data_IF_778519937703
#
_entry.id   IF_778519937703
#
_cell.length_a   1.000
_cell.length_b   1.000
_cell.length_c   1.000
_cell.angle_alpha   90.00
_cell.angle_beta   90.00
_cell.angle_gamma   90.00
#
_symmetry.space_group_name_H-M   'P 1'
#
loop_
_entity.id
_entity.type
_entity.pdbx_description
1 polymer ?
#
# COMPACT_ATOMS: atom_id res chain seq x y z
N UNK A 1 -19.76 -9.26 -14.75
CA UNK A 1 -19.53 -7.69 -14.79
C UNK A 1 -19.26 -7.19 -13.50
N UNK A 2 -18.23 -6.50 -13.45
CA UNK A 2 -17.60 -5.68 -11.71
C UNK A 2 -18.40 -4.46 -12.08
N UNK A 3 -18.66 -3.73 -10.85
CA UNK A 3 -19.04 -2.73 -10.18
C UNK A 3 -18.69 -1.94 -9.31
N UNK A 4 -18.56 -0.79 -9.38
CA UNK A 4 -18.21 -0.66 -7.72
C UNK A 4 -18.94 0.55 -7.09
N UNK A 5 -19.49 0.55 -6.11
CA UNK A 5 -20.92 1.07 -5.29
C UNK A 5 -20.12 2.22 -4.27
N UNK A 6 -20.29 3.32 -4.04
CA UNK A 6 -20.63 4.18 -2.92
C UNK A 6 -21.74 4.20 -2.25
N UNK A 7 -21.12 3.67 -1.01
CA UNK A 7 -22.37 4.21 0.09
C UNK A 7 -22.13 4.19 1.21
N UNK A 8 -22.54 4.61 2.47
CA UNK A 8 -22.33 4.62 3.39
C UNK A 8 -22.49 3.56 4.78
N UNK A 9 -21.43 3.17 4.66
CA UNK A 9 -21.07 1.93 5.99
C UNK A 9 -21.72 1.87 7.18
N UNK A 10 -22.10 2.77 7.61
CA UNK A 10 -23.42 3.49 8.77
C UNK A 10 -24.34 3.13 8.88
N UNK A 11 -25.32 3.02 7.56
CA UNK A 11 -26.38 3.43 7.44
C UNK A 11 -26.81 1.99 6.46
N UNK A 12 -26.02 1.57 5.46
CA UNK A 12 -26.27 0.29 5.42
C UNK A 12 -24.86 -0.67 5.06
N UNK A 13 -25.26 -2.07 5.33
CA UNK A 13 -23.92 -2.98 5.45
C UNK A 13 -24.11 -3.76 4.10
N UNK A 14 -22.61 -4.30 3.74
CA UNK A 14 -22.61 -4.95 2.72
C UNK A 14 -23.56 -6.06 2.12
N UNK A 15 -23.78 -6.70 3.69
CA UNK A 15 -25.13 -7.91 3.29
C UNK A 15 -26.43 -7.13 2.92
N UNK A 16 -27.00 -6.13 3.21
CA UNK A 16 -28.29 -5.44 2.88
C UNK A 16 -27.79 -5.06 1.34
N UNK A 17 -26.16 -5.05 0.88
CA UNK A 17 -26.12 -4.41 -0.29
C UNK A 17 -26.30 -5.62 -1.62
N UNK A 18 -25.79 -6.73 -1.17
CA UNK A 18 -26.02 -8.42 -1.53
C UNK A 18 -26.59 -8.02 -1.88
N UNK A 19 -28.24 -8.52 -1.13
CA UNK A 19 -29.54 -9.00 -1.01
C UNK A 19 -30.22 -7.90 -1.73
N UNK A 20 -30.52 -6.15 -1.98
CA UNK A 20 -31.15 -5.91 -2.44
C UNK A 20 -30.69 -5.59 -3.91
N UNK A 21 -29.28 -6.59 -4.56
CA UNK A 21 -29.48 -6.81 -5.83
C UNK A 21 -29.71 -8.14 -5.87
N UNK A 22 -29.81 -9.28 -5.47
CA UNK A 22 -30.25 -10.62 -5.31
C UNK A 22 -32.16 -10.56 -4.90
N UNK A 23 -32.33 -9.61 -4.52
CA UNK A 23 -34.10 -9.22 -5.05
C UNK A 23 -34.48 -9.08 -5.99
N UNK A 24 -33.85 -7.71 -6.96
CA UNK A 24 -33.51 -7.74 -8.61
C UNK A 24 -33.52 -8.77 -9.48
N UNK A 25 -33.00 -10.02 -9.17
CA UNK A 25 -32.87 -11.45 -10.00
C UNK A 25 -31.63 -11.28 -10.40
N UNK A 26 -30.26 -10.73 -9.42
CA UNK A 26 -29.38 -10.78 -10.04
C UNK A 26 -27.97 -11.93 -8.94
N UNK A 27 -27.51 -12.71 -9.19
CA UNK A 27 -26.42 -12.94 -8.19
C UNK A 27 -25.43 -12.01 -7.88
N UNK A 28 -24.72 -11.79 -6.84
CA UNK A 28 -23.86 -10.82 -6.66
C UNK A 28 -23.20 -11.38 -5.30
N UNK A 29 -21.92 -11.11 -5.39
CA UNK A 29 -20.74 -11.68 -5.16
C UNK A 29 -19.76 -10.23 -4.73
N UNK A 30 -19.93 -10.30 -3.39
CA UNK A 30 -18.71 -8.84 -2.77
C UNK A 30 -17.44 -9.73 -3.15
N UNK A 31 -16.63 -8.44 -4.08
CA UNK A 31 -15.08 -8.80 -4.28
C UNK A 31 -14.30 -8.16 -3.19
N UNK A 32 -14.51 -7.19 -3.11
CA UNK A 32 -13.77 -6.27 -1.86
C UNK A 32 -14.65 -5.45 -1.19
N UNK A 33 -14.45 -4.71 -0.04
CA UNK A 33 -15.23 -4.38 0.89
C UNK A 33 -15.19 -2.55 1.53
N UNK A 34 -13.81 -2.51 0.60
CA UNK A 34 -13.21 -0.62 0.58
C UNK A 34 -13.22 -0.74 2.09
N UNK A 35 -13.13 -1.61 3.27
CA UNK A 35 -12.60 -2.24 4.25
C UNK A 35 -11.22 -2.59 4.04
N UNK A 36 -11.11 -2.89 2.85
CA UNK A 36 -9.75 -3.52 2.27
C UNK A 36 -8.24 -3.39 2.88
N UNK A 37 -7.97 -4.09 4.27
CA UNK A 37 -6.97 -3.95 5.34
C UNK A 37 -5.65 -4.43 3.99
N UNK A 38 -4.99 -3.47 3.53
CA UNK A 38 -3.68 -3.44 2.52
C UNK A 38 -2.93 -3.74 3.76
N UNK A 39 -2.26 -4.85 2.82
CA UNK A 39 -0.87 -5.40 3.60
C UNK A 39 -0.20 -4.75 2.77
N UNK A 40 1.50 -4.43 3.21
CA UNK A 40 2.66 -3.94 2.61
C UNK A 40 3.94 -4.63 3.61
N UNK A 41 4.79 -4.94 2.36
CA UNK A 41 6.36 -5.46 2.98
C UNK A 41 7.12 -4.70 2.92
N UNK A 42 7.76 -3.65 3.07
CA UNK A 42 8.80 -2.78 3.26
C UNK A 42 10.26 -3.42 3.43
N UNK A 43 11.23 -3.97 2.60
CA UNK A 43 12.59 -4.11 2.67
C UNK A 43 13.74 -2.68 3.38
N UNK A 44 13.95 -3.21 4.86
CA UNK A 44 14.94 -2.61 4.89
C UNK A 44 16.68 -2.65 5.28
N UNK A 45 17.19 -1.46 4.25
CA UNK A 45 18.79 -1.46 4.23
C UNK A 45 19.46 -0.73 5.16
N UNK A 46 19.94 -1.47 6.12
CA UNK A 46 20.66 -1.16 7.19
C UNK A 46 20.96 -1.97 8.42
N UNK A 47 21.73 -2.04 9.85
CA UNK A 47 21.53 -2.59 10.58
C UNK A 47 20.55 -2.81 11.78
N UNK A 48 19.52 -3.34 11.74
CA UNK A 48 18.19 -3.54 12.40
C UNK A 48 19.10 -3.60 14.20
N UNK A 49 18.97 -2.68 14.71
CA UNK A 49 19.34 -3.10 16.26
C UNK A 49 18.28 -2.74 17.22
N UNK A 50 17.76 -3.70 18.22
CA UNK A 50 17.33 -3.79 19.34
C UNK A 50 16.32 -2.40 19.93
N UNK A 51 17.00 -1.52 19.88
CA UNK A 51 16.54 0.22 19.90
C UNK A 51 15.42 0.85 18.76
N UNK A 52 16.51 0.80 17.72
CA UNK A 52 16.14 1.02 16.97
C UNK A 52 14.70 0.29 16.12
N UNK A 53 14.43 -0.96 15.90
CA UNK A 53 13.29 -2.03 15.59
C UNK A 53 12.06 -0.89 16.83
N UNK A 54 12.45 -0.88 18.15
CA UNK A 54 11.13 -0.68 18.92
C UNK A 54 11.20 0.77 18.96
N UNK A 55 11.75 1.84 18.17
CA UNK A 55 11.58 3.35 17.48
C UNK A 55 10.60 3.28 16.65
N UNK A 56 11.16 2.51 15.31
CA UNK A 56 10.42 2.15 14.40
C UNK A 56 8.93 1.57 14.43
N UNK A 57 8.66 0.55 15.39
CA UNK A 57 8.05 -0.14 15.37
C UNK A 57 6.54 1.08 16.26
N UNK A 58 6.82 1.74 17.26
CA UNK A 58 5.94 2.70 17.57
C UNK A 58 6.17 3.38 17.12
N UNK A 59 6.68 3.99 16.23
CA UNK A 59 6.21 5.35 15.38
C UNK A 59 5.48 4.71 14.10
N UNK A 60 5.84 3.59 13.99
CA UNK A 60 4.80 3.05 12.82
C UNK A 60 3.43 2.60 13.44
N UNK A 61 3.42 2.21 14.71
CA UNK A 61 1.90 2.00 15.70
C UNK A 61 1.14 3.53 15.61
N UNK A 62 1.85 4.35 16.37
CA UNK A 62 0.87 5.95 15.95
C UNK A 62 0.26 6.81 14.65
N UNK A 63 0.75 5.77 13.57
CA UNK A 63 0.10 6.42 12.19
C UNK A 63 -1.22 5.66 12.35
N UNK A 64 -2.29 7.11 11.82
CA UNK A 64 -3.94 6.66 11.64
C UNK A 64 -3.85 5.83 10.76
N UNK A 65 -4.80 4.79 11.06
CA UNK A 65 -5.25 4.00 9.91
C UNK A 65 -3.60 2.42 9.83
N UNK A 66 -3.06 2.50 10.83
CA UNK A 66 -1.99 1.22 10.78
C UNK A 66 -2.41 0.85 11.87
N UNK A 67 -3.12 -0.97 11.63
CA UNK A 67 -3.40 -1.80 12.50
C UNK A 67 -2.51 -2.70 12.89
N UNK A 68 -1.53 -3.10 12.29
CA UNK A 68 -0.35 -4.09 12.62
C UNK A 68 0.63 -3.53 12.50
N UNK A 69 1.86 -3.99 12.87
CA UNK A 69 3.03 -3.96 12.31
C UNK A 69 3.91 -5.23 12.47
N UNK A 70 4.68 -5.84 12.31
CA UNK A 70 5.44 -6.88 12.44
C UNK A 70 7.11 -6.42 11.69
N UNK A 71 7.76 -7.02 12.48
CA UNK A 71 9.73 -6.73 12.39
C UNK A 71 10.01 -8.17 12.18
N UNK A 72 10.52 -8.61 10.63
CA UNK A 72 11.28 -9.93 10.46
C UNK A 72 13.18 -9.16 10.88
N UNK A 73 14.00 -9.61 11.41
CA UNK A 73 14.70 -8.92 11.61
C UNK A 73 15.64 -10.26 10.71
N UNK A 74 15.64 -11.33 10.74
CA UNK A 74 16.61 -12.24 9.86
C UNK A 74 16.41 -12.04 8.14
N UNK A 75 15.03 -11.48 7.55
CA UNK A 75 15.00 -10.83 6.52
C UNK A 75 15.14 -9.88 5.84
N UNK A 76 15.20 -8.91 7.06
CA UNK A 76 15.63 -7.11 7.02
C UNK A 76 14.04 -6.94 6.28
N UNK A 77 12.59 -6.97 6.82
CA UNK A 77 11.62 -6.54 6.45
C UNK A 77 10.59 -6.63 7.39
N UNK A 78 9.98 -5.22 7.39
CA UNK A 78 8.65 -4.58 8.05
C UNK A 78 7.36 -5.18 7.46
N UNK A 79 6.84 -5.70 7.93
CA UNK A 79 4.85 -6.19 7.85
C UNK A 79 4.41 -4.94 8.35
N UNK A 80 3.13 -4.01 7.26
CA UNK A 80 2.30 -3.37 7.67
C UNK A 80 1.23 -3.87 7.35
N UNK A 81 0.02 -3.64 8.01
CA UNK A 81 -1.76 -3.61 7.97
C UNK A 81 -1.96 -2.53 8.15
N UNK A 82 -2.82 -1.98 7.27
CA UNK A 82 -3.43 -0.87 7.43
C UNK A 82 -4.20 -0.26 6.45
N UNK A 83 -4.82 1.08 6.60
CA UNK A 83 -6.25 1.60 5.96
C UNK A 83 -5.58 2.28 5.15
N UNK A 84 -6.06 1.82 3.57
CA UNK A 84 -5.17 2.55 2.62
C UNK A 84 -6.31 4.30 2.49
N UNK A 85 -6.79 4.29 3.12
CA UNK A 85 -8.02 5.10 2.78
C UNK A 85 -7.20 6.79 3.96
N UNK A 86 -6.51 6.17 4.54
CA UNK A 86 -6.20 7.04 6.16
C UNK A 86 -4.52 7.10 5.70
N UNK A 87 -3.89 6.42 5.20
CA UNK A 87 -2.15 6.70 5.12
C UNK A 87 -1.72 5.44 3.96
N UNK A 88 -0.69 5.10 3.92
CA UNK A 88 -0.18 4.34 2.88
C UNK A 88 1.56 4.36 2.67
N UNK A 89 2.39 3.59 1.51
CA UNK A 89 3.67 3.58 2.07
C UNK A 89 4.75 4.61 1.48
N UNK A 90 4.22 6.04 1.44
CA UNK A 90 5.25 6.88 1.24
C UNK A 90 5.50 7.72 2.62
N UNK A 91 4.09 7.61 3.49
CA UNK A 91 4.31 7.69 4.80
C UNK A 91 5.32 7.02 5.66
N UNK A 92 4.99 5.64 5.42
CA UNK A 92 5.88 4.70 6.32
C UNK A 92 7.09 4.30 5.94
N UNK A 93 7.67 5.18 4.26
CA UNK A 93 9.13 5.07 4.30
C UNK A 93 9.61 6.55 5.22
N UNK A 94 8.56 7.48 4.82
CA UNK A 94 8.96 8.79 5.55
C UNK A 94 9.20 8.71 7.01
N UNK A 95 8.92 7.89 7.50
CA UNK A 95 8.59 7.97 9.01
C UNK A 95 10.05 6.94 9.73
N UNK A 96 10.05 6.13 8.42
CA UNK A 96 11.25 5.03 9.34
C UNK A 96 12.40 6.22 8.70
N UNK A 97 12.68 6.32 7.51
CA UNK A 97 13.88 7.31 7.26
C UNK A 97 14.09 8.83 8.39
N UNK A 98 13.22 8.95 8.63
CA UNK A 98 13.36 10.34 9.53
C UNK A 98 13.47 9.17 10.83
N UNK A 99 13.11 8.64 11.66
CA UNK A 99 13.27 8.14 13.16
C UNK A 99 14.31 7.88 13.24
N UNK A 100 15.41 7.42 12.08
CA UNK A 100 16.82 7.01 11.84
C UNK A 100 17.91 7.55 11.09
N UNK A 101 16.97 8.98 11.57
CA UNK A 101 17.67 10.13 10.85
C UNK A 101 18.87 9.72 9.15
N UNK A 102 17.68 9.07 8.52
CA UNK A 102 18.43 8.45 7.01
C UNK A 102 19.44 7.29 7.00
N UNK A 103 19.89 7.21 8.04
CA UNK A 103 20.60 5.88 8.58
C UNK A 103 20.45 4.48 7.61
N UNK A 104 18.69 4.26 8.10
CA UNK A 104 18.08 3.16 7.06
C UNK A 104 17.25 3.53 6.02
N UNK A 105 17.22 2.84 4.76
CA UNK A 105 16.22 3.26 3.62
C UNK A 105 15.44 2.06 3.35
N UNK A 106 14.22 2.32 3.79
CA UNK A 106 12.69 1.45 3.53
C UNK A 106 12.56 1.24 2.06
N UNK A 107 12.29 0.65 1.10
CA UNK A 107 11.79 0.69 0.37
C UNK A 107 11.15 -0.76 -0.08
N UNK A 108 9.43 -0.60 -0.78
CA UNK A 108 8.75 -1.85 -1.29
C UNK A 108 9.10 -2.74 -1.72
N UNK A 109 8.67 -3.68 -1.22
CA UNK A 109 8.96 -5.15 -1.38
C UNK A 109 7.34 -5.48 -2.17
N UNK A 110 7.92 -6.07 -3.36
CA UNK A 110 6.64 -6.63 -3.79
C UNK A 110 5.78 -7.98 -3.39
N UNK A 111 4.92 -8.09 -2.58
CA UNK A 111 4.18 -9.21 -2.70
C UNK A 111 3.51 -9.91 -3.43
N UNK A 112 4.39 -11.06 -3.65
CA UNK A 112 4.16 -12.11 -4.57
C UNK A 112 4.74 -12.32 -6.60
N UNK A 113 6.20 -11.91 -6.00
CA UNK A 113 7.52 -12.70 -6.84
C UNK A 113 8.25 -13.26 -6.10
N UNK A 114 8.10 -14.92 -6.93
CA UNK A 114 8.94 -16.02 -6.76
C UNK A 114 10.39 -15.53 -7.12
N UNK A 115 11.42 -15.58 -6.32
CA UNK A 115 12.86 -15.38 -7.02
C UNK A 115 13.66 -15.13 -8.21
N UNK A 116 14.76 -14.12 -8.27
CA UNK A 116 14.38 -13.64 -9.23
C UNK A 116 14.99 -14.12 -11.08
N UNK A 117 13.92 -13.99 -11.85
CA UNK A 117 13.93 -14.25 -13.69
C UNK A 117 13.60 -13.65 -14.46
N UNK A 118 12.77 -12.51 -13.76
CA UNK A 118 12.22 -11.72 -15.02
C UNK A 118 12.77 -10.03 -14.52
N UNK A 119 13.87 -9.87 -14.22
CA UNK A 119 14.29 -8.44 -15.01
C UNK A 119 13.49 -7.58 -16.09
N UNK A 120 13.12 -8.29 -17.06
CA UNK A 120 12.36 -7.93 -18.27
C UNK A 120 11.24 -7.53 -18.69
N UNK A 121 10.70 -7.60 -17.86
CA UNK A 121 8.85 -7.10 -17.71
C UNK A 121 8.69 -5.52 -17.31
N UNK A 122 9.18 -5.32 -16.11
CA UNK A 122 8.89 -3.77 -15.25
C UNK A 122 9.63 -2.86 -16.13
N UNK A 123 10.25 -2.70 -16.79
CA UNK A 123 10.70 -1.37 -17.51
C UNK A 123 9.46 -1.02 -18.83
N UNK A 124 8.64 -2.09 -18.83
CA UNK A 124 7.72 -1.22 -20.00
C UNK A 124 6.53 -0.68 -19.09
N UNK A 125 6.00 -1.20 -18.17
CA UNK A 125 5.11 -0.86 -17.13
C UNK A 125 5.64 1.31 -16.89
N UNK A 126 6.72 1.47 -16.70
CA UNK A 126 7.45 2.78 -16.31
C UNK A 126 7.51 3.71 -17.42
N UNK A 127 7.33 3.50 -18.59
CA UNK A 127 7.31 3.62 -20.15
C UNK A 127 5.75 4.49 -20.60
N UNK A 128 4.66 3.97 -20.24
CA UNK A 128 3.73 4.18 -20.22
C UNK A 128 2.96 5.28 -19.02
N UNK A 129 3.66 5.19 -17.87
CA UNK A 129 3.76 6.12 -16.74
C UNK A 129 4.16 8.00 -17.37
N UNK A 130 5.19 7.60 -17.91
CA UNK A 130 6.12 8.94 -18.57
C UNK A 130 5.67 9.14 -19.43
N UNK A 131 4.66 8.59 -20.36
CA UNK A 131 4.10 9.13 -21.74
C UNK A 131 2.50 9.78 -21.34
N UNK A 132 2.18 9.55 -19.98
CA UNK A 132 0.89 10.08 -19.54
C UNK A 132 1.21 11.46 -18.60
N UNK A 133 2.55 11.51 -18.60
CA UNK A 133 3.24 12.53 -18.26
C UNK A 133 3.65 13.51 -19.41
N UNK A 134 3.07 13.17 -20.10
CA UNK A 134 3.83 13.85 -21.58
C UNK A 134 2.94 15.53 -22.01
N UNK A 135 3.88 16.21 -21.51
CA UNK A 135 3.39 17.96 -21.99
C UNK A 135 2.75 18.80 -21.74
N UNK A 136 3.22 19.44 -20.60
CA UNK A 136 3.21 20.83 -20.08
C UNK A 136 4.69 21.54 -20.07
N UNK A 137 5.26 21.96 -21.05
CA UNK A 137 6.20 23.07 -21.22
C UNK A 137 6.09 23.10 -22.37
N UNK A 138 5.32 24.60 -22.59
CA UNK A 138 5.28 24.89 -23.80
C UNK A 138 6.50 25.66 -24.14
N UNK A 139 7.17 25.38 -25.09
CA UNK A 139 8.22 26.08 -25.85
C UNK A 139 8.30 27.29 -26.49
N UNK A 140 8.53 28.67 -26.12
CA UNK A 140 8.23 30.03 -26.92
C UNK A 140 9.43 30.42 -26.95
N UNK A 141 9.78 30.35 -28.27
CA UNK A 141 11.10 31.06 -29.09
C UNK A 141 10.96 32.59 -29.36
N UNK A 142 12.07 33.32 -28.97
CA UNK A 142 12.24 34.67 -29.44
C UNK A 142 12.92 34.98 -28.67
#
# INVERSE_FOLDING_TARGET
MVFEIQYDPKIVSHNQLIKAIEDTGFEAVLISSGEDRSKIHLKVDGVLTRPSMAMIETSLQILPGVENVEIDTVVHRIYIAYKPDQTGPRIFIHVIESVTSGRFKATIFPEGGREPHKQDEIKQYYKSFLWSLGFRIPLRKD
#
